data_IF_470875768786
#
_entry.id   IF_470875768786
#
_cell.length_a   1.000
_cell.length_b   1.000
_cell.length_c   1.000
_cell.angle_alpha   90.00
_cell.angle_beta   90.00
_cell.angle_gamma   90.00
#
_symmetry.space_group_name_H-M   'P 1'
#
loop_
_entity.id
_entity.type
_entity.pdbx_description
1 polymer ?
#
# COMPACT_ATOMS: atom_id res chain seq x y z
N UNK A 1 -61.10 16.17 -4.07
CA UNK A 1 -60.21 15.49 -5.35
C UNK A 1 -58.73 15.23 -4.33
N UNK A 2 -58.89 13.89 -4.60
CA UNK A 2 -57.81 13.50 -3.60
C UNK A 2 -56.41 13.71 -4.05
N UNK A 3 -55.06 14.30 -3.26
CA UNK A 3 -54.22 14.06 -3.62
C UNK A 3 -53.39 12.99 -2.90
N UNK A 4 -53.45 12.02 -3.76
CA UNK A 4 -52.42 10.44 -3.62
C UNK A 4 -51.40 10.72 -4.35
N UNK A 5 -50.36 11.33 -3.77
CA UNK A 5 -49.19 11.28 -3.58
C UNK A 5 -48.55 9.85 -2.80
N UNK A 6 -48.52 8.76 -2.98
CA UNK A 6 -47.78 7.97 -2.11
C UNK A 6 -46.74 8.30 -2.78
N UNK A 7 -45.73 8.66 -1.81
CA UNK A 7 -44.42 8.66 -2.22
C UNK A 7 -43.30 7.35 -1.67
N UNK A 8 -43.25 7.16 -3.58
CA UNK A 8 -42.58 5.84 -3.16
C UNK A 8 -41.29 5.70 -2.72
N UNK A 9 -41.11 5.06 -1.58
CA UNK A 9 -40.45 4.96 -0.25
C UNK A 9 -39.16 3.73 -1.68
N UNK A 10 -38.20 4.03 -1.81
CA UNK A 10 -36.96 3.69 -2.85
C UNK A 10 -36.58 3.13 -1.30
N UNK A 11 -36.24 1.79 -1.11
CA UNK A 11 -35.35 0.97 -0.39
C UNK A 11 -33.79 0.79 -1.17
N UNK A 12 -32.64 1.65 -0.67
CA UNK A 12 -31.47 1.37 -1.10
C UNK A 12 -30.57 1.03 -0.12
N UNK A 13 -29.75 0.09 -1.23
CA UNK A 13 -28.28 -0.49 0.35
C UNK A 13 -27.15 -0.53 -0.43
N UNK A 14 -26.09 0.17 0.31
CA UNK A 14 -24.94 -0.05 -0.12
C UNK A 14 -24.14 -1.00 0.49
N UNK A 15 -23.19 -1.47 -0.12
CA UNK A 15 -22.07 -2.79 0.77
C UNK A 15 -21.11 -2.29 0.13
N UNK A 16 -20.23 -1.39 0.19
CA UNK A 16 -18.72 -1.00 -0.32
C UNK A 16 -17.86 -1.71 1.48
N UNK A 17 -16.75 -2.42 0.73
CA UNK A 17 -15.97 -2.99 2.01
C UNK A 17 -14.62 -2.14 2.24
N UNK A 18 -13.73 -2.68 0.71
CA UNK A 18 -12.39 -1.56 0.78
C UNK A 18 -12.13 -0.42 1.30
N UNK A 19 -13.27 0.60 1.37
CA UNK A 19 -12.95 1.58 1.98
C UNK A 19 -11.97 1.64 3.77
N UNK A 20 -12.30 0.36 3.75
CA UNK A 20 -11.93 0.54 5.42
C UNK A 20 -10.29 0.71 5.22
N UNK A 21 -9.72 0.17 4.04
CA UNK A 21 -8.39 0.23 3.92
C UNK A 21 -7.96 0.99 3.16
N UNK A 22 -8.22 1.08 1.74
CA UNK A 22 -7.99 1.55 0.67
C UNK A 22 -7.17 0.78 0.28
N UNK A 23 -6.34 1.75 -1.29
CA UNK A 23 -5.44 1.03 -1.79
C UNK A 23 -4.68 1.87 -3.27
N UNK A 24 -3.84 1.72 -3.61
CA UNK A 24 -3.29 2.38 -4.89
C UNK A 24 -4.35 2.42 -5.92
N UNK A 25 -5.16 0.96 -6.06
CA UNK A 25 -6.66 1.30 -7.09
C UNK A 25 -7.26 2.00 -6.58
N UNK A 26 -7.27 2.51 -5.55
CA UNK A 26 -8.44 3.63 -4.93
C UNK A 26 -7.85 4.72 -4.80
N UNK A 27 -6.85 4.61 -5.43
CA UNK A 27 -6.32 6.52 -5.27
C UNK A 27 -6.24 6.77 -7.08
N UNK A 28 -6.25 5.66 -7.92
CA UNK A 28 -6.25 6.04 -9.03
C UNK A 28 -7.83 5.93 -9.29
N UNK A 29 -8.57 5.40 -8.87
CA UNK A 29 -10.48 5.76 -9.00
C UNK A 29 -10.65 7.32 -8.51
N UNK A 30 -9.58 7.73 -7.56
CA UNK A 30 -10.35 8.99 -6.89
C UNK A 30 -11.09 9.01 -5.68
N UNK A 31 -11.03 7.60 -5.14
CA UNK A 31 -11.99 6.87 -3.90
C UNK A 31 -11.23 7.18 -2.71
N UNK A 32 -9.64 7.28 -2.84
CA UNK A 32 -9.00 8.34 -2.24
C UNK A 32 -8.10 8.83 -2.61
N UNK A 33 -7.85 10.05 -1.61
CA UNK A 33 -7.72 11.70 -2.57
C UNK A 33 -5.67 11.25 -2.55
N UNK A 34 -5.18 10.63 -1.54
CA UNK A 34 -3.40 10.16 -1.46
C UNK A 34 -3.28 9.14 -0.51
N UNK A 35 -1.84 8.80 -0.41
CA UNK A 35 -1.33 7.66 0.57
C UNK A 35 -2.20 7.82 1.89
N UNK A 36 -2.23 8.78 2.23
CA UNK A 36 -2.70 9.11 3.87
C UNK A 36 -3.97 8.55 4.18
N UNK A 37 -4.89 7.58 2.65
CA UNK A 37 -6.58 7.83 2.83
C UNK A 37 -6.17 6.83 3.25
N UNK A 38 -4.92 5.64 2.20
CA UNK A 38 -4.70 4.23 2.56
C UNK A 38 -4.30 3.60 3.83
N UNK A 39 -5.25 3.14 4.87
CA UNK A 39 -4.50 2.36 6.01
C UNK A 39 -3.83 1.25 5.88
N UNK A 40 -4.28 0.25 4.57
CA UNK A 40 -3.44 -1.34 4.53
C UNK A 40 -1.96 -0.57 3.56
N UNK A 41 -1.28 -1.43 4.48
CA UNK A 41 0.38 -0.81 4.74
C UNK A 41 1.08 -2.48 4.57
N UNK A 42 2.15 -2.68 3.65
CA UNK A 42 2.94 -4.16 3.78
C UNK A 42 4.44 -3.56 4.43
N UNK A 43 5.19 -3.89 5.61
CA UNK A 43 5.94 -3.74 5.83
C UNK A 43 7.50 -4.85 6.14
N UNK A 44 8.17 -3.66 5.02
CA UNK A 44 9.18 -4.99 4.57
C UNK A 44 10.78 -4.00 5.01
N UNK A 45 11.61 -4.81 5.25
CA UNK A 45 13.14 -4.61 5.55
C UNK A 45 14.12 -4.62 4.24
N UNK A 46 14.91 -3.52 4.03
CA UNK A 46 15.75 -3.45 3.29
C UNK A 46 16.90 -4.57 3.52
N UNK A 47 17.29 -5.56 2.30
CA UNK A 47 18.06 -6.76 2.88
C UNK A 47 19.29 -6.51 1.91
N UNK A 48 19.45 -5.89 0.91
CA UNK A 48 20.34 -6.21 0.07
C UNK A 48 20.64 -4.49 -0.67
N UNK A 49 22.05 -3.97 -0.87
CA UNK A 49 21.99 -2.83 -1.96
C UNK A 49 22.77 -3.43 -2.96
N UNK A 50 22.43 -3.01 -4.07
CA UNK A 50 22.88 -3.46 -5.60
C UNK A 50 23.65 -2.25 -6.44
N UNK A 51 24.46 -1.36 -5.80
CA UNK A 51 25.07 -0.41 -6.90
C UNK A 51 25.53 -0.57 -8.13
N UNK A 52 25.88 -1.54 -8.36
CA UNK A 52 26.47 -1.92 -9.48
C UNK A 52 24.40 -2.00 -10.62
N UNK A 53 23.94 -1.76 -10.16
CA UNK A 53 22.44 -2.42 -10.60
C UNK A 53 21.18 -0.80 -10.52
N UNK A 54 21.88 -0.04 -9.71
CA UNK A 54 21.49 1.19 -9.28
C UNK A 54 19.90 0.94 -8.65
N UNK A 55 19.72 -0.43 -7.45
CA UNK A 55 18.90 -0.68 -7.06
C UNK A 55 18.83 -1.62 -5.61
N UNK A 56 17.72 -0.93 -4.78
CA UNK A 56 17.57 -2.16 -3.82
C UNK A 56 16.94 -3.25 -3.21
N UNK A 57 17.39 -4.19 -2.46
CA UNK A 57 16.35 -5.26 -2.55
C UNK A 57 15.90 -5.37 -0.98
N UNK A 58 14.30 -5.67 -0.61
CA UNK A 58 13.11 -6.01 0.28
C UNK A 58 12.85 -7.18 0.19
N UNK A 59 12.36 -7.55 1.26
CA UNK A 59 12.18 -8.98 1.67
C UNK A 59 10.54 -9.05 1.81
N UNK A 60 10.15 -8.40 0.92
CA UNK A 60 8.47 -7.91 0.43
C UNK A 60 8.59 -8.80 -1.13
N UNK A 61 8.15 -10.13 -1.15
CA UNK A 61 7.46 -10.35 -2.87
C UNK A 61 6.15 -10.51 -2.93
N UNK A 62 5.73 -11.15 -3.76
CA UNK A 62 4.41 -11.85 -4.26
C UNK A 62 3.88 -12.55 -3.16
N UNK A 63 4.26 -12.84 -1.92
CA UNK A 63 3.67 -13.48 -0.76
C UNK A 63 3.50 -12.50 -0.19
N UNK A 64 4.02 -11.56 -0.10
CA UNK A 64 3.36 -10.45 0.83
C UNK A 64 2.67 -9.20 -0.22
N UNK A 65 2.46 -8.85 -1.00
CA UNK A 65 1.69 -8.30 -2.30
C UNK A 65 1.31 -8.57 -3.60
N UNK A 66 1.40 -9.52 -3.64
CA UNK A 66 0.95 -10.11 -5.04
C UNK A 66 1.56 -9.69 -6.09
N UNK A 67 1.21 -10.22 -7.42
CA UNK A 67 1.76 -9.85 -8.44
C UNK A 67 0.79 -9.07 -9.28
N UNK A 68 -0.23 -8.26 -8.53
CA UNK A 68 -1.37 -7.72 -9.44
C UNK A 68 -0.88 -6.51 -10.27
N UNK A 69 -1.30 -6.07 -11.13
CA UNK A 69 -1.13 -4.67 -11.99
C UNK A 69 -2.38 -4.22 -11.90
N UNK A 70 -2.03 -3.08 -11.67
CA UNK A 70 -3.68 -2.09 -11.80
C UNK A 70 -3.14 -1.19 -13.09
N UNK A 71 -3.90 0.04 -13.63
CA UNK A 71 -4.08 0.61 -14.54
C UNK A 71 -3.07 1.73 -14.37
N UNK A 72 -2.39 2.20 -13.27
CA UNK A 72 -1.40 3.02 -12.57
C UNK A 72 -0.06 1.99 -12.96
N UNK A 73 -0.22 0.81 -13.17
CA UNK A 73 1.38 0.29 -13.44
C UNK A 73 1.41 -0.51 -12.30
N UNK A 74 2.86 -1.41 -12.16
CA UNK A 74 3.68 -1.68 -11.21
C UNK A 74 2.91 -2.98 -10.30
N UNK A 75 3.51 -3.12 -9.41
CA UNK A 75 2.57 -4.13 -8.47
C UNK A 75 2.77 -3.64 -7.08
N UNK A 76 3.67 -2.47 -6.64
CA UNK A 76 3.18 -1.87 -5.38
C UNK A 76 4.18 -0.48 -5.43
N UNK A 77 3.59 0.39 -4.49
CA UNK A 77 4.29 1.94 -4.14
C UNK A 77 5.17 1.74 -3.05
N UNK A 78 6.02 2.30 -3.31
CA UNK A 78 7.05 3.16 -2.21
C UNK A 78 6.34 4.63 -1.30
N UNK A 79 5.54 4.41 0.19
CA UNK A 79 5.22 5.23 0.44
C UNK A 79 5.84 6.24 1.13
N UNK A 80 5.30 7.42 0.73
CA UNK A 80 6.33 8.77 0.36
C UNK A 80 7.66 9.14 -0.73
N UNK A 81 7.64 7.70 -1.44
CA UNK A 81 8.58 8.23 -2.29
C UNK A 81 8.28 7.42 -3.58
N UNK A 82 7.16 9.01 -4.08
CA UNK A 82 6.96 8.30 -5.31
C UNK A 82 7.61 8.62 -6.87
N UNK A 83 9.26 8.42 -6.74
CA UNK A 83 10.03 8.27 -7.50
C UNK A 83 10.66 6.89 -7.82
N UNK A 84 10.45 6.17 -6.80
CA UNK A 84 10.79 5.09 -6.74
C UNK A 84 9.77 3.97 -7.54
N UNK A 85 9.81 3.16 -7.96
CA UNK A 85 9.67 1.73 -8.63
C UNK A 85 9.77 -0.37 -8.03
N UNK A 86 8.88 -1.08 -7.92
CA UNK A 86 9.16 -2.34 -7.91
C UNK A 86 9.53 -2.50 -9.14
N UNK A 87 10.73 -2.76 -9.96
CA UNK A 87 11.10 -3.11 -11.09
C UNK A 87 11.30 -4.81 -11.50
N UNK A 88 11.54 -5.28 -10.20
CA UNK A 88 11.29 -6.96 -10.37
C UNK A 88 10.93 -7.84 -9.33
N UNK A 89 10.13 -8.45 -9.08
CA UNK A 89 9.28 -9.15 -7.92
C UNK A 89 9.58 -10.70 -8.16
N UNK A 90 10.13 -11.37 -7.07
CA UNK A 90 9.78 -12.84 -6.98
C UNK A 90 9.25 -13.23 -6.12
N UNK A 91 9.03 -14.64 -5.48
CA UNK A 91 8.30 -15.61 -4.23
C UNK A 91 8.56 -14.16 -3.07
N UNK A 92 9.40 -14.21 -2.40
CA UNK A 92 9.75 -13.92 -1.49
C UNK A 92 10.28 -11.82 -1.15
N UNK A 93 11.17 -11.94 -2.35
CA UNK A 93 11.65 -10.53 -2.43
C UNK A 93 11.07 -9.47 -3.93
N UNK A 94 11.40 -8.27 -3.68
CA UNK A 94 11.49 -7.08 -4.66
C UNK A 94 12.73 -6.22 -4.72
N UNK A 95 12.86 -6.24 -6.01
CA UNK A 95 13.88 -4.83 -6.41
C UNK A 95 13.19 -4.00 -6.53
N UNK A 96 13.74 -2.75 -6.10
CA UNK A 96 13.31 -1.11 -5.99
C UNK A 96 14.40 -0.17 -6.41
N UNK A 97 13.90 0.56 -7.08
CA UNK A 97 14.71 1.24 -8.08
C UNK A 97 14.07 3.06 -8.43
N UNK A 98 14.74 3.38 -8.85
CA UNK A 98 14.32 5.05 -9.05
C UNK A 98 13.94 5.05 -10.72
N UNK A 99 12.89 5.43 -10.89
CA UNK A 99 12.20 5.10 -11.77
C UNK A 99 12.33 6.36 -13.52
N UNK A 100 13.73 7.22 -12.98
CA UNK A 100 14.56 7.75 -13.94
C UNK A 100 15.81 6.78 -13.70
N UNK A 101 16.45 6.85 -14.87
CA UNK A 101 17.72 7.02 -14.80
C UNK A 101 18.84 7.75 -14.38
N UNK A 102 18.31 8.11 -12.98
CA UNK A 102 19.37 8.57 -11.75
C UNK A 102 19.81 7.81 -10.56
N UNK A 103 21.14 8.27 -9.82
CA UNK A 103 21.25 8.09 -8.82
C UNK A 103 20.09 7.21 -7.93
N UNK A 104 20.33 5.97 -7.47
CA UNK A 104 19.48 5.79 -6.15
C UNK A 104 20.00 6.18 -4.92
N UNK A 105 18.82 7.00 -4.06
CA UNK A 105 19.09 7.76 -2.63
C UNK A 105 19.24 6.55 -1.47
N UNK A 106 20.48 5.72 -1.81
CA UNK A 106 21.18 4.35 -0.47
C UNK A 106 20.99 5.07 0.58
N UNK A 107 21.04 6.12 0.79
CA UNK A 107 21.57 6.88 2.14
C UNK A 107 19.97 6.99 2.59
N UNK A 108 19.46 7.20 2.17
CA UNK A 108 18.00 6.89 3.02
C UNK A 108 16.89 5.68 2.87
N UNK A 109 17.89 4.74 2.93
CA UNK A 109 17.40 3.08 2.63
C UNK A 109 18.42 2.42 3.06
N UNK A 110 19.12 2.21 4.61
CA UNK A 110 20.21 1.52 4.86
C UNK A 110 19.70 -0.03 5.04
N UNK A 111 20.31 -0.79 4.69
CA UNK A 111 20.66 -2.22 5.47
C UNK A 111 19.50 -2.56 6.86
N UNK A 112 18.60 -3.49 6.68
CA UNK A 112 17.95 -3.20 7.83
C UNK A 112 16.94 -2.15 8.10
N UNK A 113 16.74 -0.67 7.24
CA UNK A 113 15.84 0.01 7.62
C UNK A 113 14.21 -0.58 7.45
N UNK A 114 13.20 0.07 8.19
CA UNK A 114 11.88 -0.03 7.22
C UNK A 114 11.88 0.44 6.25
N UNK A 115 11.07 0.11 5.14
CA UNK A 115 10.23 0.28 4.03
C UNK A 115 8.33 0.00 4.18
N UNK A 116 8.22 1.01 4.16
CA UNK A 116 6.50 0.94 4.20
C UNK A 116 5.92 1.24 2.65
N UNK A 117 5.15 -0.09 2.15
CA UNK A 117 5.08 -0.52 0.87
C UNK A 117 2.98 -0.20 1.01
N UNK A 118 2.74 0.57 -0.44
CA UNK A 118 1.09 0.11 -0.46
C UNK A 118 0.51 -0.37 -2.02
N UNK A 119 0.02 -1.45 -0.77
CA UNK A 119 -0.07 -2.75 -1.87
C UNK A 119 -1.16 -1.48 -3.22
N UNK A 120 -1.48 -3.02 -4.50
CA UNK A 120 -1.65 -2.22 -5.79
C UNK A 120 -3.10 -2.24 -5.18
N UNK A 121 -3.67 -3.91 -4.17
CA UNK A 121 -4.81 -4.11 -3.77
C UNK A 121 -5.17 -4.57 -2.50
N UNK A 122 -5.27 -4.06 -1.37
CA UNK A 122 -5.44 -4.26 0.01
C UNK A 122 -6.21 -5.65 0.20
N UNK A 123 -7.11 -6.11 -0.72
CA UNK A 123 -8.09 -7.23 -0.48
C UNK A 123 -6.93 -8.58 -0.71
N UNK A 124 -6.39 -8.17 -1.71
CA UNK A 124 -5.23 -9.38 -2.42
C UNK A 124 -3.88 -9.54 -1.25
N UNK A 125 -3.06 -8.34 -1.03
CA UNK A 125 -1.98 -8.37 0.30
C UNK A 125 -2.42 -8.75 1.67
N UNK A 126 -3.97 -8.18 1.84
CA UNK A 126 -4.33 -8.68 2.85
C UNK A 126 -4.28 -10.47 3.31
N UNK A 127 -4.95 -10.87 2.15
CA UNK A 127 -5.26 -12.47 1.86
C UNK A 127 -3.85 -13.33 2.32
N UNK A 128 -2.88 -12.95 2.43
CA UNK A 128 -1.23 -13.19 2.35
C UNK A 128 -1.21 -13.12 3.35
N UNK A 129 -1.42 -12.62 4.51
CA UNK A 129 -1.27 -12.63 6.21
C UNK A 129 -2.27 -13.13 6.57
N UNK A 130 -2.15 -14.10 8.26
CA UNK A 130 -2.50 -14.76 9.24
C UNK A 130 -2.84 -13.53 10.07
N UNK A 131 -2.19 -12.60 9.96
CA UNK A 131 -2.58 -11.57 11.29
C UNK A 131 -2.01 -10.04 10.32
N UNK A 132 -2.53 -9.42 11.45
CA UNK A 132 -2.72 -7.62 11.40
C UNK A 132 -2.37 -6.92 12.05
N UNK A 133 -1.44 -6.54 12.36
CA UNK A 133 -1.18 -5.59 13.60
C UNK A 133 -1.80 -3.98 13.02
N UNK A 134 -2.43 -3.62 13.72
CA UNK A 134 -3.40 -2.01 14.31
C UNK A 134 -2.80 -1.42 14.76
N UNK A 135 -2.06 -0.15 14.25
CA UNK A 135 -1.10 0.79 14.57
C UNK A 135 -2.11 1.79 15.05
N UNK A 136 -1.12 2.56 16.51
CA UNK A 136 -2.01 3.49 16.37
C UNK A 136 -0.90 4.98 16.61
N UNK A 137 -1.06 5.70 15.36
CA UNK A 137 -0.24 6.58 14.63
C UNK A 137 -0.10 7.91 15.59
N UNK A 138 -1.25 8.28 16.71
CA UNK A 138 -1.01 9.46 17.48
C UNK A 138 -1.56 10.51 16.30
N UNK A 139 -0.60 11.79 17.06
CA UNK A 139 -0.58 13.06 16.28
C UNK A 139 0.31 13.25 15.00
N UNK A 140 1.55 12.19 14.69
CA UNK A 140 1.93 11.78 14.01
C UNK A 140 1.21 11.07 12.75
N UNK A 141 0.24 11.70 11.86
CA UNK A 141 -0.35 10.97 10.60
C UNK A 141 0.50 9.79 9.80
N UNK A 142 1.83 9.28 10.24
CA UNK A 142 2.27 8.75 9.29
C UNK A 142 3.68 7.83 10.10
N UNK A 143 2.61 6.43 9.60
CA UNK A 143 3.32 5.21 10.25
C UNK A 143 4.63 5.49 10.13
N UNK A 144 5.68 5.35 11.63
CA UNK A 144 7.28 5.11 11.33
C UNK A 144 7.63 4.14 12.50
N UNK A 145 8.79 3.48 13.21
CA UNK A 145 9.33 2.63 13.22
C UNK A 145 9.06 2.84 15.05
N UNK A 146 8.38 4.10 14.65
CA UNK A 146 8.03 4.16 16.93
C UNK A 146 6.15 4.18 17.17
N UNK A 147 5.52 3.41 16.21
CA UNK A 147 3.95 3.51 15.91
C UNK A 147 3.97 2.46 17.25
N UNK A 148 2.91 2.50 17.75
CA UNK A 148 2.25 1.63 18.52
C UNK A 148 1.55 0.51 18.15
N UNK A 149 1.77 -0.87 18.23
CA UNK A 149 0.77 -1.77 17.92
C UNK A 149 -0.21 -1.70 19.02
N UNK A 150 -1.37 -1.58 18.47
CA UNK A 150 -2.54 -1.00 19.90
C UNK A 150 -3.43 -2.52 19.71
N UNK A 151 -3.19 -3.43 18.53
CA UNK A 151 -4.41 -4.15 18.28
C UNK A 151 -3.59 -5.76 17.54
N UNK A 152 -3.71 -6.79 17.16
CA UNK A 152 -3.65 -7.71 16.36
C UNK A 152 -4.82 -8.49 16.26
N UNK A 153 -5.02 -8.56 15.14
CA UNK A 153 -6.00 -9.64 14.28
C UNK A 153 -5.72 -10.20 13.49
#
# INVERSE_FOLDING_TARGET
NNNNNSSNKINLEIHPGKYTLFDRQQMWTGAACDENDVAGRVIARVIGHYEDRNSIMVDAGATALTKEQTPQGEVFAVAGHPELECYKMTQEVSLIRHRREVAFPFKGFPLDSVVNLLPNHSCLAAACFDKYFVVDEGEHQTLSENSEVVETW
#
